data_IF_072839090695
#
_entry.id   IF_072839090695
#
_cell.length_a   1.000
_cell.length_b   1.000
_cell.length_c   1.000
_cell.angle_alpha   90.00
_cell.angle_beta   90.00
_cell.angle_gamma   90.00
#
_symmetry.space_group_name_H-M   'P 1'
#
loop_
_entity.id
_entity.type
_entity.pdbx_description
1 polymer ?
2 non-polymer ?
3 non-polymer ?
4 water ?
#
# COMPACT_ATOMS: atom_id res chain seq x y z
N UNK A 1 -14.29 10.67 16.66
CA UNK A 1 -13.84 9.39 17.29
C UNK A 1 -13.33 8.39 16.28
N UNK A 2 -12.12 7.90 16.50
CA UNK A 2 -11.51 6.87 15.66
C UNK A 2 -12.02 5.51 16.04
N UNK A 3 -12.27 4.68 15.04
CA UNK A 3 -12.54 3.26 15.28
C UNK A 3 -11.90 2.43 14.19
N UNK A 4 -11.28 1.33 14.58
CA UNK A 4 -10.69 0.44 13.58
C UNK A 4 -11.74 -0.33 12.77
N UNK A 5 -13.00 -0.35 13.23
CA UNK A 5 -14.06 -1.06 12.49
C UNK A 5 -14.97 -0.15 11.67
N UNK A 6 -14.55 1.10 11.48
CA UNK A 6 -15.28 2.03 10.62
C UNK A 6 -14.28 2.71 9.71
N UNK A 7 -14.74 3.33 8.63
CA UNK A 7 -13.88 4.18 7.84
C UNK A 7 -13.74 5.53 8.50
N UNK A 8 -12.51 5.99 8.65
CA UNK A 8 -12.22 7.24 9.36
C UNK A 8 -11.81 8.32 8.40
N UNK A 9 -12.30 9.54 8.60
CA UNK A 9 -11.91 10.64 7.71
C UNK A 9 -10.44 11.03 7.95
N UNK A 10 -9.90 11.88 7.08
CA UNK A 10 -8.49 12.22 7.20
C UNK A 10 -8.14 12.89 8.49
N UNK A 11 -8.96 13.83 8.96
CA UNK A 11 -8.66 14.49 10.23
C UNK A 11 -8.49 13.47 11.35
N UNK A 12 -9.36 12.47 11.34
CA UNK A 12 -9.33 11.39 12.33
C UNK A 12 -8.10 10.49 12.14
N UNK A 13 -7.79 10.08 10.91
CA UNK A 13 -6.58 9.26 10.68
C UNK A 13 -5.32 10.03 11.10
N UNK A 14 -5.25 11.31 10.73
CA UNK A 14 -4.12 12.15 11.08
C UNK A 14 -3.93 12.20 12.61
N UNK A 15 -5.02 12.46 13.33
CA UNK A 15 -4.96 12.53 14.79
C UNK A 15 -4.57 11.17 15.36
N UNK A 16 -5.04 10.10 14.72
CA UNK A 16 -4.70 8.75 15.14
C UNK A 16 -3.22 8.46 14.97
N UNK A 17 -2.62 8.92 13.87
CA UNK A 17 -1.18 8.72 13.69
C UNK A 17 -0.39 9.34 14.85
N UNK A 18 -0.83 10.52 15.30
CA UNK A 18 -0.17 11.21 16.40
C UNK A 18 -0.40 10.46 17.72
N UNK A 19 -1.63 10.06 17.96
CA UNK A 19 -2.00 9.39 19.22
C UNK A 19 -1.41 7.99 19.36
N UNK A 20 -1.45 7.20 18.29
CA UNK A 20 -0.93 5.83 18.35
C UNK A 20 0.59 5.86 18.58
N UNK A 21 1.25 6.91 18.06
CA UNK A 21 2.69 7.10 18.27
C UNK A 21 2.98 7.47 19.72
N UNK A 22 2.24 8.45 20.23
CA UNK A 22 2.44 8.92 21.60
C UNK A 22 2.14 7.83 22.62
N UNK A 23 1.18 6.96 22.32
CA UNK A 23 0.79 5.88 23.23
C UNK A 23 1.76 4.70 23.23
N UNK A 24 2.56 4.59 22.18
CA UNK A 24 3.43 3.41 21.98
C UNK A 24 4.86 3.82 21.58
N UNK A 25 5.51 4.67 22.40
CA UNK A 25 6.82 5.23 22.02
C UNK A 25 7.95 4.21 21.84
N UNK A 26 7.83 3.04 22.45
CA UNK A 26 8.85 1.99 22.33
C UNK A 26 8.68 1.15 21.08
N UNK A 27 7.58 1.37 20.35
CA UNK A 27 7.24 0.58 19.17
C UNK A 27 6.98 1.41 17.92
N UNK A 28 6.64 2.69 18.07
CA UNK A 28 6.23 3.51 16.93
C UNK A 28 6.87 4.89 16.96
N UNK A 29 7.40 5.33 15.82
CA UNK A 29 7.76 6.74 15.63
C UNK A 29 7.08 7.24 14.36
N UNK A 30 6.85 8.55 14.28
CA UNK A 30 6.16 9.14 13.16
C UNK A 30 7.01 10.22 12.51
N UNK A 31 7.06 10.24 11.18
CA UNK A 31 7.68 11.35 10.43
C UNK A 31 6.73 11.74 9.30
N UNK A 32 7.04 12.85 8.64
CA UNK A 32 6.36 13.27 7.41
C UNK A 32 7.40 13.14 6.31
N UNK A 33 7.06 12.46 5.22
CA UNK A 33 8.02 12.23 4.13
C UNK A 33 7.90 13.29 3.02
N UNK A 34 6.94 14.19 3.19
CA UNK A 34 6.71 15.24 2.21
C UNK A 34 5.32 15.79 2.40
N UNK A 35 4.88 16.64 1.46
CA UNK A 35 3.53 17.19 1.52
C UNK A 35 2.82 16.91 0.20
N UNK A 36 1.50 16.84 0.27
CA UNK A 36 0.69 16.61 -0.92
C UNK A 36 0.58 17.89 -1.76
N UNK A 37 -0.04 17.76 -2.93
CA UNK A 37 -0.37 18.91 -3.75
C UNK A 37 -0.99 20.04 -2.92
N UNK A 38 -1.95 19.70 -2.07
CA UNK A 38 -2.64 20.69 -1.24
C UNK A 38 -1.90 21.10 0.03
N UNK A 39 -0.74 20.49 0.28
CA UNK A 39 0.09 20.86 1.42
C UNK A 39 -0.14 20.04 2.67
N UNK A 40 -0.84 18.91 2.55
CA UNK A 40 -1.04 18.03 3.68
C UNK A 40 0.21 17.18 3.94
N UNK A 41 0.59 17.03 5.21
CA UNK A 41 1.73 16.19 5.58
C UNK A 41 1.46 14.73 5.28
N UNK A 42 2.40 14.10 4.58
CA UNK A 42 2.30 12.68 4.27
C UNK A 42 2.99 11.90 5.39
N UNK A 43 2.21 11.39 6.36
CA UNK A 43 2.79 10.75 7.53
C UNK A 43 3.18 9.31 7.26
N UNK A 44 4.26 8.92 7.93
CA UNK A 44 4.81 7.57 7.85
C UNK A 44 5.06 7.09 9.28
N UNK A 45 4.58 5.88 9.57
CA UNK A 45 4.83 5.27 10.88
C UNK A 45 5.95 4.23 10.75
N UNK A 46 6.94 4.29 11.64
CA UNK A 46 7.97 3.26 11.70
C UNK A 46 7.60 2.39 12.88
N UNK A 47 7.24 1.13 12.62
CA UNK A 47 6.72 0.23 13.64
C UNK A 47 7.75 -0.87 13.90
N UNK A 48 8.21 -0.96 15.14
CA UNK A 48 9.25 -1.94 15.50
C UNK A 48 9.99 -1.52 16.75
N UNK A 49 10.53 -2.50 17.46
CA UNK A 49 11.37 -2.20 18.62
C UNK A 49 12.77 -1.83 18.14
N UNK A 50 13.37 -0.74 18.67
CA UNK A 50 14.73 -0.40 18.23
C UNK A 50 15.73 -1.55 18.33
N UNK A 51 16.67 -1.57 17.40
CA UNK A 51 17.73 -2.54 17.41
C UNK A 51 18.71 -2.21 16.31
N UNK A 52 19.85 -2.89 16.30
CA UNK A 52 20.90 -2.55 15.35
C UNK A 52 20.68 -3.16 13.98
N UNK A 53 20.97 -2.37 12.94
CA UNK A 53 21.00 -2.85 11.56
C UNK A 53 19.78 -3.68 11.17
N UNK A 54 18.59 -3.19 11.52
CA UNK A 54 17.37 -3.93 11.24
C UNK A 54 16.98 -3.82 9.77
N UNK A 55 16.65 -4.94 9.13
CA UNK A 55 15.98 -4.84 7.83
C UNK A 55 14.57 -4.28 8.00
N UNK A 56 13.98 -3.85 6.90
CA UNK A 56 12.68 -3.22 6.91
C UNK A 56 11.75 -3.77 5.83
N UNK A 57 10.46 -3.69 6.12
CA UNK A 57 9.40 -3.92 5.15
C UNK A 57 8.64 -2.59 5.02
N UNK A 58 8.36 -2.18 3.80
CA UNK A 58 7.61 -0.95 3.56
C UNK A 58 6.22 -1.29 3.05
N UNK A 59 5.20 -0.72 3.68
CA UNK A 59 3.82 -0.94 3.27
C UNK A 59 3.09 0.38 3.16
N UNK A 60 2.43 0.60 2.03
CA UNK A 60 1.55 1.76 1.89
C UNK A 60 0.12 1.36 1.61
N UNK A 61 -0.78 2.26 1.98
CA UNK A 61 -2.19 2.17 1.68
C UNK A 61 -2.66 3.49 1.08
N UNK A 62 -3.85 3.47 0.49
CA UNK A 62 -4.48 4.71 0.09
C UNK A 62 -3.85 5.40 -1.13
N UNK A 63 -3.20 4.65 -2.01
CA UNK A 63 -2.85 5.23 -3.32
C UNK A 63 -4.09 5.79 -3.99
N UNK A 64 -5.16 5.00 -4.01
CA UNK A 64 -6.39 5.35 -4.74
C UNK A 64 -7.47 5.76 -3.78
N UNK A 65 -8.02 6.96 -3.98
CA UNK A 65 -8.81 7.62 -2.96
C UNK A 65 -10.03 6.81 -2.51
N UNK A 66 -10.72 6.20 -3.49
CA UNK A 66 -11.97 5.50 -3.21
C UNK A 66 -11.80 4.12 -2.60
N UNK A 67 -10.57 3.61 -2.51
CA UNK A 67 -10.34 2.25 -2.01
C UNK A 67 -10.22 2.23 -0.49
N UNK A 68 -11.32 2.59 0.18
CA UNK A 68 -11.32 2.88 1.61
C UNK A 68 -10.87 1.72 2.47
N UNK A 69 -11.08 0.49 1.98
CA UNK A 69 -10.63 -0.68 2.73
C UNK A 69 -9.10 -0.72 2.85
N UNK A 70 -8.39 -0.17 1.86
CA UNK A 70 -6.94 -0.11 1.91
C UNK A 70 -6.50 0.73 3.11
N UNK A 71 -7.04 1.94 3.21
CA UNK A 71 -6.68 2.83 4.34
C UNK A 71 -6.99 2.13 5.64
N UNK A 72 -8.15 1.48 5.70
CA UNK A 72 -8.55 0.77 6.92
C UNK A 72 -7.55 -0.33 7.27
N UNK A 73 -6.99 -0.99 6.26
CA UNK A 73 -6.07 -2.07 6.52
C UNK A 73 -4.77 -1.58 7.15
N UNK A 74 -4.19 -0.49 6.65
CA UNK A 74 -2.95 -0.02 7.28
C UNK A 74 -3.17 0.31 8.76
N UNK A 75 -4.32 0.91 9.07
CA UNK A 75 -4.65 1.15 10.45
C UNK A 75 -4.76 -0.16 11.23
N UNK A 76 -5.43 -1.17 10.66
CA UNK A 76 -5.55 -2.46 11.30
C UNK A 76 -4.22 -3.12 11.57
N UNK A 77 -3.28 -3.00 10.63
CA UNK A 77 -1.96 -3.59 10.85
C UNK A 77 -1.30 -3.01 12.10
N UNK A 78 -1.37 -1.68 12.24
CA UNK A 78 -0.80 -1.03 13.40
C UNK A 78 -1.55 -1.43 14.68
N UNK A 79 -2.88 -1.46 14.62
CA UNK A 79 -3.71 -2.03 15.69
C UNK A 79 -3.17 -3.38 16.19
N UNK A 80 -2.93 -4.27 15.24
CA UNK A 80 -2.44 -5.62 15.53
C UNK A 80 -1.05 -5.59 16.15
N UNK A 81 -0.16 -4.77 15.61
CA UNK A 81 1.19 -4.64 16.16
C UNK A 81 1.14 -4.21 17.62
N UNK A 82 0.37 -3.18 17.92
CA UNK A 82 0.36 -2.62 19.27
C UNK A 82 -0.37 -3.54 20.26
N UNK A 83 -1.43 -4.19 19.79
CA UNK A 83 -2.22 -5.04 20.65
C UNK A 83 -1.51 -6.34 21.01
N UNK A 84 -0.87 -6.97 20.02
CA UNK A 84 -0.38 -8.33 20.18
C UNK A 84 1.13 -8.45 20.44
N UNK A 85 1.87 -7.35 20.28
CA UNK A 85 3.28 -7.35 20.62
C UNK A 85 3.46 -7.79 22.09
N UNK A 86 4.31 -8.80 22.29
CA UNK A 86 4.60 -9.31 23.63
C UNK A 86 3.75 -10.54 23.96
N UNK A 87 2.57 -10.60 23.36
CA UNK A 87 1.63 -11.68 23.65
C UNK A 87 1.69 -12.80 22.63
N UNK A 88 1.96 -12.44 21.39
CA UNK A 88 1.90 -13.38 20.27
C UNK A 88 3.30 -13.50 19.66
N UNK A 89 3.79 -14.74 19.62
CA UNK A 89 5.20 -15.02 19.28
C UNK A 89 5.68 -14.44 17.95
N UNK A 90 4.90 -14.60 16.89
CA UNK A 90 5.36 -14.19 15.58
C UNK A 90 5.42 -12.69 15.44
N UNK A 91 4.35 -12.00 15.80
CA UNK A 91 4.34 -10.54 15.73
C UNK A 91 5.46 -9.96 16.58
N UNK A 92 5.73 -10.58 17.71
CA UNK A 92 6.78 -10.07 18.59
C UNK A 92 8.15 -10.23 17.94
N UNK A 93 8.40 -11.41 17.37
CA UNK A 93 9.64 -11.63 16.65
C UNK A 93 9.78 -10.65 15.49
N UNK A 94 8.70 -10.48 14.71
CA UNK A 94 8.74 -9.57 13.56
C UNK A 94 9.19 -8.19 14.02
N UNK A 95 8.58 -7.67 15.07
CA UNK A 95 8.85 -6.29 15.45
C UNK A 95 10.18 -6.13 16.18
N UNK A 96 10.68 -7.20 16.79
CA UNK A 96 11.99 -7.18 17.40
C UNK A 96 13.11 -7.18 16.37
N UNK A 97 12.88 -7.86 15.24
CA UNK A 97 13.93 -8.09 14.24
C UNK A 97 13.85 -7.20 13.01
N UNK A 98 12.64 -6.76 12.67
CA UNK A 98 12.42 -5.92 11.47
C UNK A 98 11.73 -4.65 11.87
N UNK A 99 11.89 -3.61 11.05
CA UNK A 99 11.02 -2.44 11.12
C UNK A 99 10.01 -2.49 10.01
N UNK A 100 8.79 -2.06 10.31
CA UNK A 100 7.75 -1.86 9.30
C UNK A 100 7.52 -0.39 9.13
N UNK A 101 7.68 0.07 7.91
CA UNK A 101 7.26 1.43 7.58
C UNK A 101 5.84 1.33 7.06
N UNK A 102 4.91 1.99 7.74
CA UNK A 102 3.50 1.94 7.34
C UNK A 102 3.08 3.35 6.95
N UNK A 103 2.75 3.52 5.67
CA UNK A 103 2.30 4.80 5.16
C UNK A 103 0.77 4.70 5.03
N UNK A 104 0.03 5.22 6.03
CA UNK A 104 -1.39 4.86 6.08
C UNK A 104 -2.23 5.41 4.94
N UNK A 105 -1.92 6.61 4.47
CA UNK A 105 -2.63 7.19 3.32
C UNK A 105 -1.65 7.97 2.47
N UNK A 106 -1.40 7.51 1.24
CA UNK A 106 -0.51 8.26 0.34
C UNK A 106 -1.24 9.45 -0.26
N UNK A 107 -2.39 9.18 -0.89
CA UNK A 107 -3.15 10.19 -1.63
C UNK A 107 -4.18 10.84 -0.70
N UNK A 108 -3.66 11.67 0.20
CA UNK A 108 -4.48 12.30 1.23
C UNK A 108 -5.49 13.26 0.60
N UNK A 109 -5.05 14.02 -0.40
CA UNK A 109 -5.94 15.01 -1.01
C UNK A 109 -7.14 14.32 -1.66
N UNK A 110 -6.90 13.23 -2.38
CA UNK A 110 -7.98 12.47 -3.02
C UNK A 110 -8.89 11.86 -1.95
N UNK A 111 -8.30 11.34 -0.87
CA UNK A 111 -9.10 10.75 0.18
C UNK A 111 -10.07 11.77 0.81
N UNK A 112 -9.57 12.96 1.14
CA UNK A 112 -10.44 14.02 1.65
C UNK A 112 -11.59 14.28 0.67
N UNK A 113 -11.26 14.34 -0.61
CA UNK A 113 -12.25 14.61 -1.66
C UNK A 113 -13.33 13.52 -1.70
N UNK A 114 -12.97 12.27 -1.42
CA UNK A 114 -13.99 11.20 -1.39
C UNK A 114 -14.95 11.35 -0.22
N UNK A 115 -14.51 12.03 0.84
CA UNK A 115 -15.37 12.32 1.99
C UNK A 115 -16.24 13.54 1.81
N UNK A 116 -15.73 14.53 1.08
CA UNK A 116 -16.40 15.83 1.00
C UNK A 116 -17.22 16.04 -0.26
N UNK A 117 -16.84 15.41 -1.36
CA UNK A 117 -17.42 15.74 -2.67
C UNK A 117 -17.78 14.56 -3.56
N UNK A 118 -16.93 13.53 -3.61
CA UNK A 118 -17.11 12.50 -4.62
C UNK A 118 -16.51 11.19 -4.15
N UNK A 119 -17.38 10.31 -3.66
CA UNK A 119 -16.99 9.02 -3.08
C UNK A 119 -16.16 8.17 -4.03
N UNK A 120 -16.32 8.41 -5.33
CA UNK A 120 -15.72 7.56 -6.35
C UNK A 120 -14.48 8.18 -7.00
N UNK A 121 -13.93 9.23 -6.38
CA UNK A 121 -12.66 9.77 -6.83
C UNK A 121 -11.54 8.74 -6.68
N UNK A 122 -10.62 8.73 -7.65
CA UNK A 122 -9.47 7.79 -7.69
C UNK A 122 -8.11 8.50 -7.56
N UNK A 123 -7.95 9.55 -8.37
CA UNK A 123 -6.66 10.18 -8.62
C UNK A 123 -6.22 11.16 -7.54
N UNK A 124 -5.07 11.80 -7.74
CA UNK A 124 -4.71 12.93 -6.91
C UNK A 124 -5.63 14.11 -7.21
N UNK A 125 -5.34 15.26 -6.61
CA UNK A 125 -6.15 16.45 -6.85
C UNK A 125 -5.34 17.61 -7.42
N UNK A 126 -4.24 17.28 -8.09
CA UNK A 126 -3.41 18.30 -8.73
C UNK A 126 -4.02 18.78 -10.04
N UNK A 127 -3.59 19.95 -10.49
CA UNK A 127 -4.04 20.49 -11.77
C UNK A 127 -3.23 19.99 -12.95
N UNK A 128 -3.82 20.16 -14.14
CA UNK A 128 -3.24 19.76 -15.41
C UNK A 128 -3.26 20.92 -16.40
N UNK A 129 -2.15 21.12 -17.11
CA UNK A 129 -2.09 22.18 -18.12
C UNK A 129 -3.11 21.98 -19.24
N UNK A 130 -3.74 23.08 -19.68
CA UNK A 130 -4.60 23.05 -20.87
C UNK A 130 -5.98 22.43 -20.71
N UNK A 131 -6.36 22.14 -19.46
CA UNK A 131 -7.65 21.53 -19.17
C UNK A 131 -8.06 21.89 -17.75
N UNK A 132 -9.35 21.76 -17.45
CA UNK A 132 -9.81 21.88 -16.07
C UNK A 132 -9.91 20.51 -15.37
N UNK A 133 -9.66 19.43 -16.10
CA UNK A 133 -9.67 18.10 -15.50
C UNK A 133 -8.57 17.98 -14.46
N UNK A 134 -8.90 17.33 -13.36
CA UNK A 134 -8.04 17.25 -12.20
C UNK A 134 -7.46 15.87 -11.99
N UNK A 135 -6.17 15.85 -11.64
CA UNK A 135 -5.58 14.66 -11.02
C UNK A 135 -4.83 13.75 -11.95
N UNK A 136 -3.89 13.03 -11.33
CA UNK A 136 -3.05 12.01 -11.95
C UNK A 136 -3.27 10.71 -11.18
N UNK A 137 -3.24 9.59 -11.88
CA UNK A 137 -3.30 8.29 -11.21
C UNK A 137 -1.92 8.04 -10.59
N UNK A 138 -1.82 8.04 -9.24
CA UNK A 138 -0.48 7.89 -8.66
C UNK A 138 0.14 6.54 -9.03
N UNK A 139 -0.68 5.51 -9.28
CA UNK A 139 -0.13 4.21 -9.67
C UNK A 139 0.10 4.08 -11.17
N UNK A 140 0.13 5.22 -11.87
CA UNK A 140 0.63 5.28 -13.24
C UNK A 140 1.76 6.30 -13.34
N UNK A 141 2.20 6.82 -12.18
CA UNK A 141 3.13 7.95 -12.16
C UNK A 141 4.59 7.60 -11.81
N UNK A 142 4.91 6.31 -11.70
CA UNK A 142 6.27 5.90 -11.38
C UNK A 142 7.07 5.61 -12.64
N UNK A 143 8.38 5.68 -12.48
CA UNK A 143 9.30 5.46 -13.58
C UNK A 143 9.48 3.97 -13.88
N UNK A 144 8.46 3.36 -14.46
CA UNK A 144 8.42 1.91 -14.73
C UNK A 144 7.66 1.70 -16.05
N UNK A 145 8.38 1.68 -17.16
CA UNK A 145 7.75 1.72 -18.49
C UNK A 145 6.76 2.87 -18.59
N UNK A 146 7.12 4.02 -18.02
CA UNK A 146 6.17 5.10 -17.77
C UNK A 146 5.31 5.50 -18.97
N UNK A 147 4.00 5.49 -18.74
CA UNK A 147 2.95 5.99 -19.63
C UNK A 147 2.80 5.19 -20.92
N UNK A 148 3.20 3.94 -20.86
CA UNK A 148 2.98 3.09 -22.00
C UNK A 148 1.63 2.38 -21.69
N UNK A 149 1.64 1.08 -21.65
CA UNK A 149 0.45 0.29 -21.69
C UNK A 149 -0.42 0.49 -20.45
N UNK A 150 -1.73 0.48 -20.63
CA UNK A 150 -2.66 0.52 -19.51
C UNK A 150 -2.64 1.82 -18.73
N UNK A 151 -2.10 2.86 -19.36
CA UNK A 151 -2.00 4.19 -18.79
C UNK A 151 -2.42 5.16 -19.87
N UNK A 152 -3.16 6.21 -19.49
CA UNK A 152 -3.70 7.16 -20.44
C UNK A 152 -2.89 8.44 -20.47
N UNK A 153 -2.74 9.01 -21.67
CA UNK A 153 -2.12 10.33 -21.83
C UNK A 153 -3.13 11.47 -21.63
N UNK A 154 -4.41 11.13 -21.45
CA UNK A 154 -5.45 12.13 -21.33
C UNK A 154 -5.63 12.50 -19.85
N UNK A 155 -5.41 13.79 -19.48
CA UNK A 155 -5.55 14.21 -18.07
C UNK A 155 -6.98 14.06 -17.52
N UNK A 156 -7.98 13.92 -18.40
CA UNK A 156 -9.36 13.71 -17.97
C UNK A 156 -9.69 12.26 -17.69
N UNK A 157 -8.71 11.37 -17.86
CA UNK A 157 -8.95 9.94 -17.73
C UNK A 157 -8.48 9.43 -16.36
N UNK A 158 -9.07 8.33 -15.91
CA UNK A 158 -8.84 7.80 -14.58
C UNK A 158 -7.46 7.14 -14.40
N UNK A 159 -6.80 6.78 -15.51
CA UNK A 159 -5.46 6.22 -15.46
C UNK A 159 -4.43 7.17 -16.05
N UNK A 160 -4.71 8.48 -15.99
CA UNK A 160 -3.76 9.47 -16.48
C UNK A 160 -2.38 9.29 -15.83
N UNK A 161 -1.34 9.24 -16.64
CA UNK A 161 0.01 8.96 -16.14
C UNK A 161 0.73 10.16 -15.56
N UNK A 162 0.16 11.36 -15.71
CA UNK A 162 0.82 12.58 -15.27
C UNK A 162 1.63 13.22 -16.37
N UNK A 163 2.19 14.38 -16.07
CA UNK A 163 2.99 15.09 -17.06
C UNK A 163 4.39 14.48 -17.25
N UNK A 164 4.85 13.73 -16.26
CA UNK A 164 6.17 13.09 -16.27
C UNK A 164 6.15 12.11 -15.11
N UNK A 165 7.05 11.11 -15.15
CA UNK A 165 7.18 10.21 -14.01
C UNK A 165 7.55 11.05 -12.78
N UNK A 166 6.89 10.77 -11.66
CA UNK A 166 7.11 11.46 -10.39
C UNK A 166 6.73 12.93 -10.44
N UNK A 167 5.85 13.30 -11.37
CA UNK A 167 5.33 14.66 -11.42
C UNK A 167 4.55 15.02 -10.17
N UNK A 168 3.94 14.03 -9.54
CA UNK A 168 3.10 14.28 -8.38
C UNK A 168 3.95 14.36 -7.13
N UNK A 169 3.65 15.34 -6.28
CA UNK A 169 4.37 15.50 -5.02
C UNK A 169 4.35 14.22 -4.19
N UNK A 170 3.23 13.50 -4.21
CA UNK A 170 3.07 12.31 -3.37
C UNK A 170 3.95 11.16 -3.83
N UNK A 171 4.04 10.95 -5.14
CA UNK A 171 4.80 9.84 -5.68
C UNK A 171 6.30 10.16 -5.63
N UNK A 172 6.67 11.41 -5.90
CA UNK A 172 8.04 11.86 -5.68
C UNK A 172 8.46 11.63 -4.22
N UNK A 173 7.58 11.96 -3.28
CA UNK A 173 7.91 11.78 -1.86
C UNK A 173 8.15 10.30 -1.53
N UNK A 174 7.28 9.43 -2.03
CA UNK A 174 7.41 8.01 -1.79
C UNK A 174 8.68 7.43 -2.43
N UNK A 175 8.91 7.77 -3.70
CA UNK A 175 10.10 7.30 -4.42
C UNK A 175 11.38 7.80 -3.74
N UNK A 176 11.39 9.07 -3.32
CA UNK A 176 12.54 9.61 -2.59
C UNK A 176 12.81 8.83 -1.31
N UNK A 177 11.75 8.56 -0.53
CA UNK A 177 11.94 7.82 0.71
C UNK A 177 12.52 6.44 0.42
N UNK A 178 11.94 5.73 -0.53
CA UNK A 178 12.41 4.39 -0.82
C UNK A 178 13.86 4.42 -1.33
N UNK A 179 14.19 5.32 -2.26
CA UNK A 179 15.57 5.48 -2.71
C UNK A 179 16.54 5.76 -1.55
N UNK A 180 16.13 6.61 -0.61
CA UNK A 180 16.98 6.97 0.52
C UNK A 180 17.14 5.82 1.52
N UNK A 181 16.27 4.82 1.45
CA UNK A 181 16.30 3.72 2.41
C UNK A 181 16.45 2.34 1.77
N UNK A 182 16.98 2.35 0.56
CA UNK A 182 17.05 1.16 -0.25
C UNK A 182 17.88 0.05 0.40
N UNK A 183 18.94 0.40 1.11
CA UNK A 183 19.81 -0.61 1.69
C UNK A 183 19.13 -1.41 2.82
N UNK A 184 18.09 -0.84 3.43
CA UNK A 184 17.38 -1.54 4.50
C UNK A 184 16.05 -2.15 4.09
N UNK A 185 15.35 -1.55 3.12
CA UNK A 185 14.04 -2.04 2.72
C UNK A 185 14.18 -3.32 1.88
N UNK A 186 13.66 -4.42 2.40
CA UNK A 186 13.75 -5.74 1.74
C UNK A 186 12.48 -6.16 1.03
N UNK A 187 11.35 -5.53 1.37
CA UNK A 187 10.08 -5.87 0.76
C UNK A 187 9.22 -4.63 0.68
N UNK A 188 8.42 -4.56 -0.38
CA UNK A 188 7.52 -3.46 -0.65
C UNK A 188 6.12 -4.04 -0.86
N UNK A 189 5.16 -3.54 -0.07
CA UNK A 189 3.78 -4.02 -0.09
C UNK A 189 2.86 -2.84 -0.29
N UNK A 190 2.01 -2.92 -1.29
CA UNK A 190 1.16 -1.78 -1.62
C UNK A 190 -0.30 -2.25 -1.68
N UNK A 191 -1.14 -1.64 -0.85
CA UNK A 191 -2.48 -2.16 -0.61
C UNK A 191 -3.52 -1.38 -1.40
N UNK A 192 -4.31 -2.13 -2.17
CA UNK A 192 -5.35 -1.62 -3.06
C UNK A 192 -6.63 -2.42 -2.84
N UNK A 193 -7.71 -2.02 -3.52
CA UNK A 193 -8.88 -2.89 -3.71
C UNK A 193 -9.43 -2.56 -5.08
N UNK A 194 -10.33 -3.36 -5.65
CA UNK A 194 -10.79 -4.65 -5.12
C UNK A 194 -10.41 -5.73 -6.13
N UNK A 195 -10.86 -6.95 -5.86
CA UNK A 195 -10.82 -8.14 -6.74
C UNK A 195 -10.09 -9.34 -6.15
N UNK A 196 -9.50 -9.20 -4.96
CA UNK A 196 -8.98 -10.34 -4.20
C UNK A 196 -7.80 -11.00 -4.92
N UNK A 197 -6.67 -10.28 -4.93
CA UNK A 197 -5.46 -10.77 -5.63
C UNK A 197 -4.20 -10.45 -4.84
N UNK A 198 -3.18 -11.29 -5.04
CA UNK A 198 -1.81 -10.94 -4.68
C UNK A 198 -1.00 -10.92 -5.98
N UNK A 199 -0.54 -9.73 -6.35
CA UNK A 199 0.13 -9.48 -7.61
C UNK A 199 1.59 -9.17 -7.37
N UNK A 200 2.45 -9.59 -8.29
CA UNK A 200 3.85 -9.22 -8.23
C UNK A 200 4.29 -8.81 -9.65
N UNK A 201 5.53 -8.29 -9.80
CA UNK A 201 5.91 -7.77 -11.13
C UNK A 201 5.96 -8.86 -12.20
N UNK A 202 5.80 -8.51 -13.48
CA UNK A 202 5.62 -7.14 -13.97
C UNK A 202 4.23 -6.87 -14.47
N UNK A 203 3.83 -5.61 -14.37
CA UNK A 203 2.64 -5.10 -15.03
C UNK A 203 2.96 -4.22 -16.24
N UNK A 204 4.11 -3.55 -16.26
CA UNK A 204 4.37 -2.57 -17.30
C UNK A 204 4.71 -3.19 -18.64
N UNK A 205 5.09 -4.46 -18.65
CA UNK A 205 5.31 -5.22 -19.89
C UNK A 205 5.06 -6.68 -19.54
N UNK A 206 4.82 -7.50 -20.57
CA UNK A 206 4.71 -8.94 -20.39
C UNK A 206 6.12 -9.51 -20.33
N UNK A 207 6.66 -9.51 -19.12
CA UNK A 207 7.97 -10.07 -18.83
C UNK A 207 7.96 -10.48 -17.37
N UNK A 208 8.90 -11.34 -16.99
CA UNK A 208 8.92 -11.90 -15.65
C UNK A 208 10.16 -11.49 -14.89
N UNK A 209 10.03 -11.32 -13.56
CA UNK A 209 11.18 -11.00 -12.72
C UNK A 209 12.08 -12.23 -12.60
N UNK A 210 13.37 -12.01 -12.32
CA UNK A 210 14.31 -13.14 -12.29
C UNK A 210 13.97 -14.16 -11.21
N UNK A 211 13.36 -13.70 -10.12
CA UNK A 211 12.94 -14.58 -9.03
C UNK A 211 11.45 -14.91 -9.12
N UNK A 212 10.96 -15.04 -10.35
CA UNK A 212 9.57 -15.35 -10.60
C UNK A 212 9.06 -16.60 -9.87
N UNK A 213 9.84 -17.67 -9.87
CA UNK A 213 9.39 -18.91 -9.22
C UNK A 213 9.21 -18.69 -7.72
N UNK A 214 10.17 -18.02 -7.11
CA UNK A 214 10.10 -17.69 -5.69
C UNK A 214 8.87 -16.81 -5.35
N UNK A 215 8.64 -15.77 -6.15
CA UNK A 215 7.50 -14.90 -5.91
C UNK A 215 6.19 -15.62 -6.13
N UNK A 216 6.13 -16.47 -7.17
CA UNK A 216 4.93 -17.22 -7.44
C UNK A 216 4.57 -18.14 -6.29
N UNK A 217 5.57 -18.86 -5.79
CA UNK A 217 5.35 -19.78 -4.69
C UNK A 217 4.95 -19.08 -3.40
N UNK A 218 5.55 -17.93 -3.15
CA UNK A 218 5.21 -17.14 -1.99
C UNK A 218 3.78 -16.58 -2.08
N UNK A 219 3.41 -16.04 -3.23
CA UNK A 219 2.06 -15.53 -3.40
C UNK A 219 1.04 -16.66 -3.27
N UNK A 220 1.35 -17.79 -3.87
CA UNK A 220 0.47 -18.96 -3.77
C UNK A 220 0.24 -19.38 -2.31
N UNK A 221 1.32 -19.44 -1.54
CA UNK A 221 1.24 -19.81 -0.14
C UNK A 221 0.52 -18.76 0.70
N UNK A 222 0.74 -17.47 0.37
CA UNK A 222 0.06 -16.40 1.11
C UNK A 222 -1.44 -16.41 0.84
N UNK A 223 -1.82 -16.69 -0.40
CA UNK A 223 -3.23 -16.85 -0.78
C UNK A 223 -3.89 -18.01 0.00
N UNK A 224 -3.18 -19.13 0.11
CA UNK A 224 -3.70 -20.28 0.83
C UNK A 224 -3.85 -19.93 2.31
N UNK A 225 -2.87 -19.24 2.86
CA UNK A 225 -2.94 -18.84 4.27
C UNK A 225 -4.13 -17.88 4.52
N UNK A 226 -4.32 -16.91 3.63
CA UNK A 226 -5.44 -16.00 3.76
C UNK A 226 -6.79 -16.78 3.79
N UNK A 227 -6.91 -17.77 2.91
CA UNK A 227 -8.15 -18.53 2.78
C UNK A 227 -8.48 -19.35 4.03
N UNK A 228 -7.47 -19.63 4.86
CA UNK A 228 -7.73 -20.49 6.01
C UNK A 228 -8.79 -19.90 6.94
N UNK A 229 -8.91 -18.58 7.01
CA UNK A 229 -9.78 -17.97 8.03
C UNK A 229 -11.26 -18.04 7.66
N UNK A 230 -11.62 -17.51 6.49
CA UNK A 230 -13.01 -17.40 6.07
C UNK A 230 -13.28 -18.04 4.71
N UNK A 231 -12.28 -18.66 4.12
CA UNK A 231 -12.46 -19.27 2.80
C UNK A 231 -12.43 -18.28 1.64
N UNK A 232 -12.03 -17.04 1.91
CA UNK A 232 -11.97 -16.02 0.86
C UNK A 232 -10.95 -16.42 -0.21
N UNK A 233 -11.39 -16.38 -1.47
CA UNK A 233 -10.57 -16.85 -2.59
C UNK A 233 -9.87 -15.72 -3.29
N UNK A 234 -8.54 -15.76 -3.27
CA UNK A 234 -7.69 -14.84 -4.01
C UNK A 234 -7.05 -15.53 -5.19
N UNK A 235 -6.78 -14.75 -6.24
CA UNK A 235 -5.89 -15.21 -7.32
C UNK A 235 -4.55 -14.52 -7.15
N UNK A 236 -3.54 -14.97 -7.91
CA UNK A 236 -2.20 -14.45 -7.72
C UNK A 236 -1.42 -14.62 -9.02
N UNK A 237 -0.35 -13.84 -9.13
CA UNK A 237 0.58 -13.98 -10.26
C UNK A 237 1.13 -12.63 -10.67
N UNK A 238 1.90 -12.62 -11.78
CA UNK A 238 2.44 -11.38 -12.31
C UNK A 238 1.29 -10.45 -12.74
N UNK A 239 1.41 -9.15 -12.44
CA UNK A 239 0.30 -8.24 -12.68
C UNK A 239 -0.25 -8.27 -14.09
N UNK A 240 0.62 -8.29 -15.11
CA UNK A 240 0.17 -8.11 -16.49
C UNK A 240 -0.84 -9.19 -16.91
N UNK A 241 -0.64 -10.42 -16.45
CA UNK A 241 -1.48 -11.54 -16.85
C UNK A 241 -2.52 -11.90 -15.77
N UNK A 242 -2.35 -11.36 -14.57
CA UNK A 242 -3.27 -11.70 -13.49
C UNK A 242 -4.41 -10.69 -13.35
N UNK A 243 -4.13 -9.41 -13.63
CA UNK A 243 -5.19 -8.41 -13.64
C UNK A 243 -5.28 -7.71 -15.00
N UNK A 244 -4.19 -7.06 -15.42
CA UNK A 244 -4.12 -6.40 -16.74
C UNK A 244 -2.73 -5.79 -16.85
N UNK A 245 -2.26 -5.55 -18.09
CA UNK A 245 -1.03 -4.76 -18.24
C UNK A 245 -1.31 -3.30 -17.84
N UNK A 246 -0.35 -2.70 -17.13
CA UNK A 246 -0.46 -1.31 -16.71
C UNK A 246 0.91 -0.82 -16.31
N UNK A 247 1.32 0.27 -16.93
CA UNK A 247 2.64 0.84 -16.72
C UNK A 247 2.67 1.87 -15.60
N UNK A 248 3.86 2.13 -15.06
CA UNK A 248 4.07 3.20 -14.11
C UNK A 248 3.64 2.93 -12.68
N UNK A 249 3.53 1.66 -12.31
CA UNK A 249 3.14 1.30 -10.94
C UNK A 249 4.31 1.23 -9.98
N UNK A 250 4.01 1.46 -8.71
CA UNK A 250 5.05 1.50 -7.69
C UNK A 250 5.64 0.11 -7.40
N UNK A 251 4.84 -0.96 -7.52
CA UNK A 251 5.37 -2.29 -7.29
C UNK A 251 6.51 -2.63 -8.26
N UNK A 252 6.30 -2.37 -9.55
CA UNK A 252 7.29 -2.64 -10.57
C UNK A 252 8.51 -1.75 -10.39
N UNK A 253 8.25 -0.47 -10.09
CA UNK A 253 9.33 0.47 -9.84
C UNK A 253 10.20 0.04 -8.67
N UNK A 254 9.57 -0.34 -7.56
CA UNK A 254 10.33 -0.76 -6.38
C UNK A 254 11.16 -2.01 -6.70
N UNK A 255 10.56 -2.94 -7.44
CA UNK A 255 11.27 -4.15 -7.81
C UNK A 255 12.50 -3.81 -8.66
N UNK A 256 12.35 -2.89 -9.60
CA UNK A 256 13.46 -2.48 -10.46
C UNK A 256 14.54 -1.68 -9.72
N UNK A 257 14.23 -1.20 -8.52
CA UNK A 257 15.24 -0.63 -7.62
C UNK A 257 16.07 -1.70 -6.91
N UNK A 258 15.63 -2.96 -6.98
CA UNK A 258 16.32 -4.06 -6.31
C UNK A 258 15.56 -4.65 -5.13
N UNK A 259 14.34 -4.18 -4.88
CA UNK A 259 13.55 -4.73 -3.77
C UNK A 259 12.88 -6.02 -4.29
N UNK A 260 13.37 -7.16 -3.81
CA UNK A 260 13.08 -8.44 -4.45
C UNK A 260 11.68 -8.98 -4.17
N UNK A 261 11.08 -8.52 -3.08
CA UNK A 261 9.74 -8.96 -2.69
C UNK A 261 8.86 -7.73 -2.83
N UNK A 262 8.07 -7.68 -3.89
CA UNK A 262 7.26 -6.52 -4.20
C UNK A 262 5.89 -7.02 -4.60
N UNK A 263 4.86 -6.63 -3.84
CA UNK A 263 3.51 -7.15 -4.04
C UNK A 263 2.48 -6.04 -3.99
N UNK A 264 1.50 -6.12 -4.89
CA UNK A 264 0.27 -5.35 -4.80
C UNK A 264 -0.83 -6.29 -4.29
N UNK A 265 -1.51 -5.89 -3.21
CA UNK A 265 -2.67 -6.62 -2.73
C UNK A 265 -3.92 -5.93 -3.23
N UNK A 266 -4.86 -6.70 -3.74
CA UNK A 266 -6.22 -6.24 -4.01
C UNK A 266 -7.12 -6.90 -3.00
N UNK A 267 -7.70 -6.12 -2.10
CA UNK A 267 -8.52 -6.68 -1.03
C UNK A 267 -9.95 -6.96 -1.53
N UNK A 268 -10.87 -7.25 -0.61
CA UNK A 268 -12.27 -7.57 -0.94
C UNK A 268 -12.95 -6.38 -1.62
N UNK A 269 -14.04 -6.61 -2.37
CA UNK A 269 -14.59 -7.92 -2.67
C UNK A 269 -14.34 -8.26 -4.14
N UNK A 270 -15.25 -8.99 -4.78
CA UNK A 270 -15.07 -9.33 -6.20
C UNK A 270 -16.05 -8.56 -7.07
N UNK A 271 -16.65 -7.50 -6.51
CA UNK A 271 -17.52 -6.63 -7.29
C UNK A 271 -18.92 -6.39 -6.77
N UNK A 272 -19.39 -7.19 -5.80
CA UNK A 272 -20.75 -6.96 -5.29
C UNK A 272 -20.89 -5.52 -4.77
N UNK A 273 -19.94 -5.12 -3.92
CA UNK A 273 -19.86 -3.75 -3.42
C UNK A 273 -18.71 -2.96 -4.02
N UNK A 274 -17.67 -3.66 -4.49
CA UNK A 274 -16.55 -2.99 -5.13
C UNK A 274 -15.87 -2.04 -4.17
N UNK A 275 -15.72 -0.78 -4.56
CA UNK A 275 -15.05 0.21 -3.70
C UNK A 275 -15.84 0.60 -2.46
N UNK A 276 -17.16 0.42 -2.51
CA UNK A 276 -18.01 0.81 -1.37
C UNK A 276 -18.28 -0.41 -0.49
N UNK A 277 -17.20 -1.13 -0.17
CA UNK A 277 -17.26 -2.26 0.73
C UNK A 277 -17.82 -1.79 2.07
N UNK A 278 -18.87 -2.47 2.57
CA UNK A 278 -19.46 -1.99 3.83
C UNK A 278 -18.55 -2.11 5.04
N UNK A 279 -18.74 -1.21 5.99
CA UNK A 279 -17.99 -1.22 7.23
C UNK A 279 -18.10 -2.54 7.96
N UNK A 280 -19.25 -3.22 7.83
CA UNK A 280 -19.45 -4.51 8.45
C UNK A 280 -18.45 -5.56 7.97
N UNK A 281 -17.77 -5.34 6.85
CA UNK A 281 -16.74 -6.27 6.37
C UNK A 281 -15.31 -5.88 6.74
N UNK A 282 -15.11 -4.75 7.42
CA UNK A 282 -13.75 -4.29 7.72
C UNK A 282 -12.98 -5.32 8.56
N UNK A 283 -13.59 -5.76 9.67
CA UNK A 283 -12.93 -6.70 10.56
C UNK A 283 -12.49 -7.99 9.83
N UNK A 284 -13.42 -8.63 9.15
CA UNK A 284 -13.10 -9.91 8.52
C UNK A 284 -12.06 -9.72 7.40
N UNK A 285 -12.23 -8.67 6.60
CA UNK A 285 -11.27 -8.39 5.56
C UNK A 285 -9.87 -8.18 6.15
N UNK A 286 -9.78 -7.36 7.18
CA UNK A 286 -8.48 -7.02 7.73
C UNK A 286 -7.85 -8.22 8.43
N UNK A 287 -8.67 -9.01 9.16
CA UNK A 287 -8.12 -10.17 9.84
C UNK A 287 -7.56 -11.22 8.86
N UNK A 288 -8.27 -11.51 7.78
CA UNK A 288 -7.74 -12.51 6.84
C UNK A 288 -6.49 -11.94 6.13
N UNK A 289 -6.51 -10.64 5.82
CA UNK A 289 -5.39 -10.01 5.13
C UNK A 289 -4.14 -10.06 6.03
N UNK A 290 -4.34 -9.86 7.33
CA UNK A 290 -3.22 -9.99 8.28
C UNK A 290 -2.49 -11.31 8.12
N UNK A 291 -3.23 -12.39 7.87
CA UNK A 291 -2.58 -13.69 7.75
C UNK A 291 -1.63 -13.74 6.56
N UNK A 292 -2.06 -13.16 5.44
CA UNK A 292 -1.22 -13.11 4.25
C UNK A 292 -0.02 -12.20 4.47
N UNK A 293 -0.24 -11.05 5.10
CA UNK A 293 0.84 -10.09 5.32
C UNK A 293 1.88 -10.68 6.27
N UNK A 294 1.41 -11.34 7.33
CA UNK A 294 2.32 -11.99 8.27
C UNK A 294 3.05 -13.16 7.62
N UNK A 295 2.40 -13.86 6.70
CA UNK A 295 3.07 -14.96 5.99
C UNK A 295 4.24 -14.42 5.15
N UNK A 296 4.00 -13.34 4.42
CA UNK A 296 5.04 -12.73 3.62
C UNK A 296 6.17 -12.21 4.53
N UNK A 297 5.81 -11.54 5.62
CA UNK A 297 6.77 -11.03 6.57
C UNK A 297 7.66 -12.14 7.13
N UNK A 298 7.04 -13.25 7.53
CA UNK A 298 7.80 -14.36 8.07
C UNK A 298 8.74 -14.94 7.02
N UNK A 299 8.28 -15.01 5.78
CA UNK A 299 9.14 -15.48 4.69
C UNK A 299 10.36 -14.58 4.53
N UNK A 300 10.13 -13.27 4.48
CA UNK A 300 11.21 -12.30 4.32
C UNK A 300 12.22 -12.46 5.46
N UNK A 301 11.72 -12.55 6.68
CA UNK A 301 12.60 -12.69 7.85
C UNK A 301 13.45 -13.95 7.79
N UNK A 302 12.86 -15.01 7.25
CA UNK A 302 13.51 -16.30 7.17
C UNK A 302 14.41 -16.52 5.97
N UNK A 303 14.46 -15.55 5.06
CA UNK A 303 15.24 -15.71 3.82
C UNK A 303 16.06 -14.50 3.56
N UNK A 304 16.64 -13.95 4.62
CA UNK A 304 17.50 -12.77 4.50
C UNK A 304 18.84 -13.06 3.83
#
# INVERSE_FOLDING_TARGET
GHSYEKYNNWETIEAWTKQVTSENPDLISRTAIGTTFLGNNIYLLKVGKPGPNKPAIFMDCGFHAREWISHAFCQWFVREAVLTYGYESHMTEFLNKLDFYVLPVLNIDGYIYTWTKNRMWRKTRSTNAGTTCIGTDPNRNFDAGWCTTGASTDPCDETYCGSAAESEKETKALADFIRNNLSSIKAYLTIHSYSQMILYPYSYDYKLPENNAELNNLAKAAVKELATLYGTKYTYGPGATTIYPAAGGSDDWAYDQGIKYSFTFELRDKGRYGFILPESQIQATCEETMLAIKYVTNYVLGHL
#
